data_IF_273391793243
#
_entry.id   IF_273391793243
#
_cell.length_a   1.000
_cell.length_b   1.000
_cell.length_c   1.000
_cell.angle_alpha   90.00
_cell.angle_beta   90.00
_cell.angle_gamma   90.00
#
_symmetry.space_group_name_H-M   'P 1'
#
loop_
_entity.id
_entity.type
_entity.pdbx_description
1 polymer ?
#
# COMPACT_ATOMS: atom_id res chain seq x y z
N UNK A 1 -42.60 48.30 -8.57
CA UNK A 1 -41.75 47.26 -7.72
C UNK A 1 -42.01 46.05 -7.73
N UNK A 2 -41.00 45.70 -8.63
CA UNK A 2 -41.26 44.32 -8.76
C UNK A 2 -39.94 43.26 -8.29
N UNK A 3 -39.75 42.26 -7.82
CA UNK A 3 -38.88 41.01 -7.45
C UNK A 3 -37.29 41.22 -8.09
N UNK A 4 -36.73 41.80 -7.47
CA UNK A 4 -34.74 41.23 -7.82
C UNK A 4 -34.40 40.69 -6.34
N UNK A 5 -35.38 39.30 -6.15
CA UNK A 5 -34.74 39.07 -4.96
C UNK A 5 -35.33 37.03 -5.08
N UNK A 6 -34.45 36.32 -5.94
CA UNK A 6 -34.80 35.06 -5.92
C UNK A 6 -33.58 33.86 -7.10
N UNK A 7 -32.34 34.88 -7.46
CA UNK A 7 -31.70 33.83 -8.02
C UNK A 7 -30.25 33.55 -7.30
N UNK A 8 -30.42 34.79 -5.68
CA UNK A 8 -29.31 34.16 -4.87
C UNK A 8 -28.99 33.11 -4.44
N UNK A 9 -30.04 32.14 -4.20
CA UNK A 9 -29.87 30.94 -3.21
C UNK A 9 -29.93 29.76 -3.88
N UNK A 10 -29.29 29.39 -4.65
CA UNK A 10 -28.68 28.08 -5.40
C UNK A 10 -27.69 27.77 -5.60
N UNK A 11 -26.47 28.05 -5.56
CA UNK A 11 -25.19 28.46 -5.66
C UNK A 11 -24.24 28.09 -4.39
N UNK A 12 -25.01 28.37 -3.34
CA UNK A 12 -24.62 27.92 -1.98
C UNK A 12 -23.91 26.31 -1.08
N UNK A 13 -24.73 25.48 -1.72
CA UNK A 13 -24.84 24.02 -1.54
C UNK A 13 -23.64 22.97 -2.82
N UNK A 14 -22.83 23.44 -2.85
CA UNK A 14 -22.13 22.74 -4.37
C UNK A 14 -20.99 22.81 -3.11
N UNK A 15 -20.49 22.82 -2.08
CA UNK A 15 -18.87 23.26 -1.15
C UNK A 15 -18.95 22.33 -0.06
N UNK A 16 -19.86 21.30 0.02
CA UNK A 16 -19.65 20.38 1.52
C UNK A 16 -18.73 19.41 0.41
N UNK A 17 -17.49 19.92 0.36
CA UNK A 17 -16.68 18.38 -0.50
C UNK A 17 -16.40 18.06 1.10
N UNK A 18 -16.77 16.62 0.81
CA UNK A 18 -16.52 15.63 1.64
C UNK A 18 -14.95 15.29 1.94
N UNK A 19 -14.57 16.12 2.83
CA UNK A 19 -13.06 15.90 3.09
C UNK A 19 -13.14 14.23 3.75
N UNK A 20 -13.20 12.93 3.11
CA UNK A 20 -13.31 11.69 3.51
C UNK A 20 -11.54 11.82 4.12
N UNK A 21 -11.42 12.26 5.42
CA UNK A 21 -10.53 11.91 6.22
C UNK A 21 -10.56 10.57 6.12
N UNK A 22 -9.58 10.05 5.48
CA UNK A 22 -9.07 8.41 5.63
C UNK A 22 -7.55 8.42 6.72
N UNK A 23 -8.25 7.90 7.48
CA UNK A 23 -7.23 8.02 8.79
C UNK A 23 -6.52 7.02 8.39
N UNK A 24 -5.65 6.76 7.83
CA UNK A 24 -4.85 5.79 8.05
C UNK A 24 -3.80 5.52 9.31
N UNK A 25 -3.87 4.30 9.76
CA UNK A 25 -2.93 3.89 10.61
C UNK A 25 -1.16 4.81 10.75
N UNK A 26 -1.13 5.80 11.05
CA UNK A 26 0.41 6.20 11.53
C UNK A 26 1.66 4.94 11.20
N UNK A 27 2.62 4.66 10.56
CA UNK A 27 3.38 3.96 10.65
C UNK A 27 4.65 4.58 11.60
N UNK A 28 4.86 4.41 12.69
CA UNK A 28 6.20 5.39 13.16
C UNK A 28 7.38 4.80 12.64
N UNK A 29 8.08 5.76 12.10
CA UNK A 29 9.57 5.57 11.33
C UNK A 29 10.21 4.63 12.87
N UNK A 30 10.59 3.87 12.54
CA UNK A 30 12.07 3.20 13.39
C UNK A 30 13.50 3.48 13.25
N UNK A 31 14.15 4.18 14.22
CA UNK A 31 15.62 4.58 13.77
C UNK A 31 16.64 2.87 13.95
N UNK A 32 17.03 2.74 13.82
CA UNK A 32 18.46 1.60 13.90
C UNK A 32 19.54 2.52 15.15
N UNK A 33 19.51 1.65 16.29
CA UNK A 33 20.86 2.72 17.08
C UNK A 33 21.84 2.25 16.99
N UNK A 34 22.11 1.30 16.05
CA UNK A 34 23.49 1.02 15.84
C UNK A 34 24.34 2.24 14.67
N UNK A 35 23.52 2.40 13.62
CA UNK A 35 23.58 3.33 12.71
C UNK A 35 23.12 4.72 12.21
N UNK A 36 21.59 5.08 12.65
CA UNK A 36 20.66 6.30 13.02
C UNK A 36 20.13 5.60 11.90
N UNK A 37 20.02 4.48 10.97
CA UNK A 37 19.30 4.37 9.97
C UNK A 37 17.64 4.26 10.10
N UNK A 38 16.95 5.05 9.60
CA UNK A 38 15.29 5.22 9.60
C UNK A 38 14.99 4.27 8.47
N UNK A 39 13.58 3.28 9.19
CA UNK A 39 12.80 2.70 8.31
C UNK A 39 11.14 2.42 8.35
N UNK A 40 10.85 2.35 7.46
CA UNK A 40 9.09 2.82 7.28
C UNK A 40 9.14 1.33 7.22
N UNK A 41 7.76 0.29 7.52
CA UNK A 41 7.45 -0.57 7.15
C UNK A 41 6.25 -1.30 7.56
N UNK A 42 5.34 -1.66 6.62
CA UNK A 42 4.21 -1.99 6.23
C UNK A 42 3.98 -3.66 6.12
N UNK A 43 3.30 -4.72 6.95
CA UNK A 43 2.99 -5.62 6.92
C UNK A 43 2.01 -6.11 5.58
N UNK A 44 2.32 -7.39 4.94
CA UNK A 44 1.54 -7.68 3.97
C UNK A 44 -0.24 -7.62 4.31
N UNK A 45 -0.96 -6.76 3.60
CA UNK A 45 -2.08 -6.17 3.65
C UNK A 45 -2.50 -6.92 2.83
N UNK A 46 -4.00 -7.55 2.46
CA UNK A 46 -5.00 -8.06 1.71
C UNK A 46 -5.47 -7.10 0.38
N UNK A 47 -5.06 -7.48 -1.02
CA UNK A 47 -5.54 -6.68 -2.02
C UNK A 47 -7.58 -7.42 -1.86
N UNK A 48 -7.90 -6.71 -2.89
CA UNK A 48 -9.20 -7.21 -3.06
C UNK A 48 -8.71 -8.34 -4.80
N UNK A 49 -8.83 -9.77 -4.33
CA UNK A 49 -9.31 -10.63 -5.48
C UNK A 49 -10.48 -11.04 -5.56
N UNK A 50 -11.81 -10.34 -5.18
CA UNK A 50 -13.12 -10.46 -4.93
C UNK A 50 -13.64 -11.57 -4.45
N UNK A 51 -14.24 -12.92 -5.38
CA UNK A 51 -15.03 -14.21 -4.53
C UNK A 51 -13.50 -14.82 -4.74
N UNK A 52 -12.40 -14.76 -4.78
CA UNK A 52 -11.61 -15.75 -5.06
C UNK A 52 -11.13 -16.18 -3.74
N UNK A 53 -10.55 -17.92 -3.99
CA UNK A 53 -10.29 -18.55 -2.75
C UNK A 53 -8.63 -18.42 -2.58
N UNK A 54 -7.75 -17.27 -3.51
CA UNK A 54 -6.67 -17.25 -3.16
C UNK A 54 -6.46 -15.67 -3.54
N UNK A 55 -6.02 -15.15 -2.67
CA UNK A 55 -5.70 -13.84 -2.85
C UNK A 55 -4.05 -13.22 -2.91
N UNK A 56 -3.73 -12.39 -2.97
CA UNK A 56 -2.45 -11.46 -3.16
C UNK A 56 -2.37 -10.79 -1.71
N UNK A 57 -1.71 -10.64 -1.16
CA UNK A 57 -1.61 -9.38 -0.30
C UNK A 57 -0.05 -8.85 -0.26
N UNK A 58 0.01 -7.47 -0.43
CA UNK A 58 1.10 -6.16 -0.64
C UNK A 58 1.35 -5.72 0.58
N UNK A 59 2.73 -5.48 1.31
CA UNK A 59 3.54 -5.05 2.27
C UNK A 59 4.37 -3.95 1.40
N UNK A 60 5.23 -3.54 2.31
CA UNK A 60 6.28 -2.73 1.74
C UNK A 60 7.17 -2.17 2.59
N UNK A 61 8.74 -1.87 2.21
CA UNK A 61 9.04 -1.20 3.24
C UNK A 61 10.12 0.04 2.25
N UNK A 62 10.58 1.09 3.37
CA UNK A 62 11.48 1.58 2.92
C UNK A 62 12.55 1.97 3.97
N UNK A 63 13.81 2.47 3.50
CA UNK A 63 14.82 3.26 4.25
C UNK A 63 15.71 4.37 3.90
N UNK A 64 16.09 4.82 4.92
CA UNK A 64 16.49 6.50 4.72
C UNK A 64 17.92 6.38 4.27
N UNK A 65 19.21 4.83 3.68
CA UNK A 65 19.83 5.16 2.97
C UNK A 65 19.47 4.84 1.58
N UNK A 66 17.85 4.82 1.08
CA UNK A 66 17.80 4.34 -0.30
C UNK A 66 16.22 5.09 -0.46
N UNK A 67 16.87 6.65 -0.32
CA UNK A 67 15.60 7.26 0.04
C UNK A 67 15.04 7.46 -1.29
N UNK A 68 14.85 7.16 -2.26
CA UNK A 68 14.22 7.12 -3.49
C UNK A 68 13.46 5.85 -3.93
N UNK A 69 13.88 4.54 -3.18
CA UNK A 69 13.34 2.96 -3.20
C UNK A 69 12.64 2.33 -2.47
N UNK A 70 11.87 1.94 -2.84
CA UNK A 70 11.15 1.12 -1.73
C UNK A 70 10.80 -0.41 -2.16
N UNK A 71 10.95 -1.09 -1.54
CA UNK A 71 10.74 -2.75 -1.44
C UNK A 71 9.29 -3.38 -0.76
N UNK A 72 8.68 -3.18 -2.07
CA UNK A 72 7.35 -4.05 -2.06
C UNK A 72 7.42 -5.32 -1.35
N UNK A 73 6.17 -6.12 -0.46
CA UNK A 73 6.20 -7.65 -0.27
C UNK A 73 5.45 -8.04 -0.61
N UNK A 74 5.40 -8.94 -1.98
CA UNK A 74 3.93 -9.36 -2.24
C UNK A 74 4.21 -10.81 -1.35
N UNK A 75 2.95 -11.25 -0.98
CA UNK A 75 2.34 -12.08 -0.60
C UNK A 75 1.34 -12.87 -1.46
N UNK A 76 1.37 -14.42 -1.48
CA UNK A 76 -0.02 -15.28 -1.94
C UNK A 76 -0.15 -15.67 -0.29
N UNK A 77 -1.73 -15.96 -0.65
CA UNK A 77 -2.85 -16.62 0.09
C UNK A 77 -3.83 -17.65 -0.22
N UNK A 78 -3.51 -18.46 0.53
CA UNK A 78 -4.41 -20.34 0.71
C UNK A 78 -3.57 -21.28 -0.41
N UNK A 79 -2.11 -21.15 -0.63
CA UNK A 79 -1.56 -22.29 -1.38
C UNK A 79 0.14 -21.50 -1.38
N UNK A 80 0.81 -22.37 -0.94
CA UNK A 80 2.32 -21.88 -1.33
C UNK A 80 3.25 -22.52 -3.21
N UNK A 81 2.67 -21.34 -3.81
CA UNK A 81 3.54 -21.83 -4.95
C UNK A 81 5.02 -20.26 -4.91
N UNK A 82 6.06 -20.91 -5.66
CA UNK A 82 7.10 -19.36 -6.15
C UNK A 82 6.50 -18.90 -6.99
N UNK A 83 6.73 -17.32 -6.20
CA UNK A 83 6.39 -16.32 -6.60
C UNK A 83 7.55 -15.80 -7.78
N UNK A 84 7.35 -15.59 -9.03
CA UNK A 84 8.40 -15.67 -10.51
C UNK A 84 8.94 -14.29 -10.37
N UNK A 85 7.39 -13.36 -10.36
CA UNK A 85 7.32 -11.98 -10.81
C UNK A 85 5.96 -11.15 -10.42
N UNK A 86 5.68 -10.09 -10.11
CA UNK A 86 5.21 -8.90 -10.30
C UNK A 86 4.88 -7.97 -11.16
N UNK A 87 3.56 -7.81 -11.58
CA UNK A 87 3.37 -6.30 -12.17
C UNK A 87 2.70 -5.65 -11.80
N UNK A 88 2.64 -4.09 -11.35
CA UNK A 88 1.51 -3.37 -11.22
C UNK A 88 0.94 -2.71 -12.29
N UNK A 89 -0.59 -2.50 -12.67
CA UNK A 89 -1.09 -1.85 -14.00
C UNK A 89 -1.19 -0.73 -13.01
N UNK A 90 -1.04 0.30 -13.58
CA UNK A 90 -1.60 1.41 -13.22
C UNK A 90 -1.93 2.50 -14.13
N UNK A 91 -3.51 2.45 -14.08
CA UNK A 91 -4.75 3.51 -14.58
C UNK A 91 -4.51 2.90 -16.52
N UNK A 92 -4.03 1.23 -16.54
CA UNK A 92 -3.64 0.85 -17.86
C UNK A 92 -2.28 0.72 -18.54
N UNK A 93 -1.53 1.47 -17.26
CA UNK A 93 0.35 0.96 -17.90
C UNK A 93 0.39 -0.16 -17.12
N UNK A 94 1.38 -0.97 -17.40
CA UNK A 94 2.13 -1.95 -17.21
C UNK A 94 3.48 -1.52 -16.77
N UNK A 95 3.51 -1.61 -15.03
CA UNK A 95 5.20 -1.48 -14.32
C UNK A 95 5.65 -2.57 -13.57
N UNK A 96 6.41 -3.41 -14.43
CA UNK A 96 7.20 -4.72 -13.74
C UNK A 96 7.75 -4.64 -12.63
N UNK A 97 7.56 -4.92 -11.49
CA UNK A 97 8.45 -4.88 -10.51
C UNK A 97 9.78 -6.01 -10.68
N UNK A 98 11.24 -5.04 -10.05
CA UNK A 98 12.04 -5.53 -10.42
C UNK A 98 12.14 -6.76 -8.77
N UNK A 99 12.96 -8.00 -9.06
CA UNK A 99 13.02 -8.73 -7.67
C UNK A 99 14.02 -8.29 -6.95
N UNK A 100 13.57 -7.99 -5.47
CA UNK A 100 14.88 -7.36 -4.55
C UNK A 100 14.49 -8.62 -3.19
N UNK A 101 15.80 -8.27 -2.96
CA UNK A 101 15.82 -9.25 -1.34
C UNK A 101 14.70 -8.76 -0.29
N UNK A 102 14.35 -9.53 0.54
CA UNK A 102 13.01 -9.16 1.81
C UNK A 102 14.23 -8.26 2.45
N UNK A 103 13.76 -7.02 2.50
CA UNK A 103 14.48 -5.77 3.63
C UNK A 103 14.95 -6.59 5.38
N UNK A 104 15.53 -6.11 5.95
CA UNK A 104 15.84 -6.24 6.99
C UNK A 104 14.82 -5.69 8.04
N UNK A 105 13.90 -6.07 8.61
CA UNK A 105 12.54 -5.74 9.70
C UNK A 105 13.67 -5.62 11.40
N UNK A 106 13.25 -4.53 12.12
CA UNK A 106 13.45 -4.42 13.82
C UNK A 106 12.50 -5.13 14.24
N UNK A 107 13.07 -5.97 15.52
CA UNK A 107 12.11 -6.87 16.21
C UNK A 107 11.14 -5.70 16.38
N UNK A 108 10.50 -4.67 16.71
CA UNK A 108 9.57 -3.72 17.22
C UNK A 108 8.92 -3.38 16.18
N UNK A 109 8.98 -3.36 15.06
CA UNK A 109 8.08 -3.61 14.03
C UNK A 109 7.27 -4.94 13.81
N UNK A 110 7.91 -5.73 14.03
CA UNK A 110 7.22 -6.96 14.05
C UNK A 110 6.67 -7.48 15.25
N UNK A 111 6.55 -5.89 16.09
CA UNK A 111 5.33 -5.92 17.55
C UNK A 111 4.38 -5.36 17.71
N UNK A 112 4.31 -4.31 16.63
CA UNK A 112 3.61 -3.25 16.58
C UNK A 112 1.40 -3.85 15.91
N UNK A 113 2.14 -5.10 15.16
CA UNK A 113 0.84 -5.87 14.70
C UNK A 113 0.34 -6.81 15.44
N UNK A 114 0.28 -7.35 16.58
CA UNK A 114 -0.13 -7.81 17.06
C UNK A 114 -1.60 -8.41 17.24
N UNK A 115 -2.64 -7.49 17.29
CA UNK A 115 -3.53 -7.00 17.08
C UNK A 115 -4.40 -8.01 15.88
N UNK A 116 -4.21 -8.04 14.94
CA UNK A 116 -4.20 -8.97 13.68
C UNK A 116 -3.83 -10.50 13.75
N UNK A 117 -3.14 -10.55 14.19
CA UNK A 117 -1.95 -11.73 13.93
C UNK A 117 -2.26 -12.90 13.96
N UNK A 118 -3.17 -13.26 15.12
CA UNK A 118 -3.86 -14.08 15.53
C UNK A 118 -5.15 -14.92 14.50
N UNK A 119 -5.96 -14.13 14.23
CA UNK A 119 -6.68 -14.76 13.66
C UNK A 119 -6.29 -14.54 12.33
N UNK A 120 -5.49 -13.88 11.60
CA UNK A 120 -4.82 -14.01 10.43
C UNK A 120 -4.64 -15.46 9.97
N UNK A 121 -3.69 -16.17 10.92
CA UNK A 121 -3.28 -17.28 11.15
C UNK A 121 -3.80 -18.24 10.62
N UNK A 122 -5.08 -18.21 11.39
CA UNK A 122 -5.58 -19.45 11.29
C UNK A 122 -6.92 -19.62 10.19
N UNK A 123 -6.72 -18.88 9.47
CA UNK A 123 -7.34 -18.67 7.80
C UNK A 123 -6.39 -17.98 7.37
N UNK A 124 -5.37 -17.85 7.03
CA UNK A 124 -4.31 -17.92 6.75
C UNK A 124 -3.93 -19.02 6.20
N UNK A 125 -4.13 -20.00 5.35
CA UNK A 125 -3.58 -21.37 4.99
C UNK A 125 -2.23 -20.65 4.31
N UNK A 126 -1.25 -21.98 4.20
CA UNK A 126 0.19 -21.63 3.03
C UNK A 126 0.29 -20.18 2.46
N UNK A 127 1.14 -19.59 3.01
CA UNK A 127 1.64 -18.27 2.14
C UNK A 127 3.10 -18.27 1.41
N UNK A 128 3.27 -17.91 0.58
CA UNK A 128 4.65 -17.71 0.04
C UNK A 128 4.48 -16.17 -0.25
N UNK A 129 6.22 -15.30 0.06
CA UNK A 129 6.10 -14.14 0.32
C UNK A 129 7.53 -13.75 -0.63
N UNK A 130 7.38 -12.72 -1.70
CA UNK A 130 8.83 -12.35 -2.04
C UNK A 130 9.10 -10.95 -2.35
N UNK A 131 10.04 -10.30 -2.24
CA UNK A 131 10.32 -8.82 -2.04
C UNK A 131 10.93 -8.45 -3.77
N UNK A 132 10.16 -7.17 -3.99
CA UNK A 132 9.96 -6.25 -5.10
C UNK A 132 10.67 -5.07 -5.29
N UNK A 133 11.68 -4.57 -5.75
CA UNK A 133 12.22 -3.50 -5.36
C UNK A 133 11.39 -2.13 -6.71
N UNK A 134 10.70 -1.12 -6.70
CA UNK A 134 9.77 -0.26 -6.91
C UNK A 134 10.38 0.94 -6.40
N UNK A 135 10.26 2.54 -7.07
CA UNK A 135 10.72 3.90 -6.52
C UNK A 135 9.57 4.50 -5.65
N UNK A 136 9.56 5.01 -5.06
CA UNK A 136 8.49 5.46 -4.55
C UNK A 136 7.75 6.86 -5.33
N UNK A 137 8.00 7.16 -6.61
CA UNK A 137 7.48 7.75 -7.91
C UNK A 137 6.71 6.88 -8.17
N UNK A 138 6.71 5.41 -8.24
CA UNK A 138 5.43 4.63 -8.59
C UNK A 138 4.73 4.10 -7.75
N UNK A 139 5.43 4.55 -6.76
CA UNK A 139 4.27 4.34 -5.03
C UNK A 139 3.48 5.45 -5.37
N UNK A 140 3.72 6.48 -5.26
CA UNK A 140 3.28 7.87 -6.10
C UNK A 140 2.25 7.95 -6.69
N UNK A 141 2.70 7.52 -7.65
CA UNK A 141 1.65 7.10 -9.07
C UNK A 141 0.26 5.85 -8.73
N UNK A 142 0.34 5.33 -7.83
CA UNK A 142 -0.32 4.30 -7.25
C UNK A 142 -1.41 4.93 -6.48
N UNK A 143 -0.95 6.05 -5.33
CA UNK A 143 -1.84 6.69 -4.87
C UNK A 143 -2.64 7.64 -5.32
N UNK A 144 -2.47 8.50 -6.60
CA UNK A 144 -2.91 8.89 -7.70
C UNK A 144 -3.67 8.73 -8.87
N UNK A 145 -3.65 7.19 -8.90
CA UNK A 145 -4.10 6.58 -10.05
C UNK A 145 -5.94 6.49 -9.64
N UNK A 146 -6.31 5.90 -10.63
CA UNK A 146 -7.92 5.78 -10.54
C UNK A 146 -8.31 4.55 -10.19
N UNK A 147 -7.36 3.56 -11.22
CA UNK A 147 -7.06 1.88 -11.27
C UNK A 147 -6.01 1.15 -10.64
N UNK A 148 -5.71 0.90 -9.86
CA UNK A 148 -4.06 -0.29 -9.60
C UNK A 148 -4.89 -1.64 -9.82
N UNK A 149 -4.11 -2.22 -9.97
CA UNK A 149 -4.57 -3.57 -10.33
C UNK A 149 -2.88 -4.03 -9.79
N UNK A 150 -2.88 -5.18 -9.16
CA UNK A 150 -1.25 -6.29 -9.09
C UNK A 150 -1.85 -7.84 -9.34
N UNK A 151 -0.84 -7.82 -10.46
CA UNK A 151 -0.82 -9.12 -11.26
C UNK A 151 0.33 -9.90 -10.56
N UNK A 152 0.54 -11.04 -9.42
CA UNK A 152 1.55 -11.97 -9.27
C UNK A 152 1.65 -13.15 -10.05
N UNK A 153 2.58 -13.59 -10.65
CA UNK A 153 2.39 -14.17 -11.14
C UNK A 153 3.46 -15.69 -10.40
N UNK A 154 2.95 -16.86 -10.67
CA UNK A 154 3.44 -17.73 -9.53
C UNK A 154 3.77 -18.87 -10.60
N UNK A 155 4.52 -19.75 -9.73
CA UNK A 155 5.21 -21.71 -10.55
C UNK A 155 3.55 -22.24 -11.15
N UNK A 156 2.52 -21.98 -10.62
CA UNK A 156 1.06 -22.89 -10.56
C UNK A 156 0.07 -21.64 -11.48
N UNK A 157 0.00 -20.54 -11.04
CA UNK A 157 -0.88 -19.21 -11.96
C UNK A 157 -0.67 -17.75 -11.58
N UNK A 158 -0.75 -17.15 -12.61
CA UNK A 158 -1.10 -15.76 -12.00
C UNK A 158 -2.67 -15.44 -11.31
N UNK A 159 -2.21 -14.62 -10.33
CA UNK A 159 -3.29 -14.41 -9.11
C UNK A 159 -3.51 -12.16 -9.55
N UNK A 160 -4.05 -12.41 -10.10
CA UNK A 160 -4.95 -10.72 -10.37
C UNK A 160 -5.64 -9.95 -9.49
N UNK A 161 -5.31 -8.87 -8.73
CA UNK A 161 -6.04 -8.71 -7.51
C UNK A 161 -6.38 -7.21 -7.52
N UNK A 162 -7.17 -6.36 -7.11
CA UNK A 162 -7.59 -5.07 -7.36
C UNK A 162 -6.89 -4.31 -5.85
N UNK A 163 -5.95 -3.47 -6.39
CA UNK A 163 -5.83 -2.34 -5.54
C UNK A 163 -6.35 -1.40 -4.74
N UNK A 164 -6.58 -0.66 -6.29
CA UNK A 164 -7.93 0.51 -5.80
C UNK A 164 -8.39 1.01 -7.47
N UNK A 165 -9.52 0.93 -7.34
CA UNK A 165 -10.60 1.76 -8.45
C UNK A 165 -11.62 2.61 -7.73
N UNK A 166 -12.48 3.23 -8.49
CA UNK A 166 -13.69 3.72 -8.18
C UNK A 166 -14.15 3.14 -6.84
N UNK A 167 -14.77 1.75 -7.09
CA UNK A 167 -15.73 1.26 -6.07
C UNK A 167 -14.69 0.24 -5.19
N UNK A 168 -13.42 0.20 -5.53
CA UNK A 168 -13.05 -0.63 -4.65
C UNK A 168 -11.39 0.17 -3.62
N UNK A 169 -11.47 0.37 -2.51
CA UNK A 169 -10.29 0.59 -1.65
C UNK A 169 -9.44 -0.41 -0.84
N UNK A 170 -8.60 -1.18 -0.93
CA UNK A 170 -7.74 -2.93 -0.63
C UNK A 170 -6.82 -1.91 0.81
N UNK A 171 -7.15 -3.05 1.90
CA UNK A 171 -6.33 -2.61 2.96
C UNK A 171 -4.71 -2.60 2.51
N UNK A 172 -4.69 -3.54 1.28
CA UNK A 172 -2.85 -3.43 0.71
C UNK A 172 -2.48 -1.55 0.29
N UNK A 173 -3.58 -1.37 -0.85
CA UNK A 173 -3.42 0.15 -1.20
C UNK A 173 -3.44 1.50 0.12
N UNK A 174 -4.68 0.70 1.01
CA UNK A 174 -4.31 1.90 2.21
C UNK A 174 -2.85 1.73 2.70
N UNK A 175 -2.05 0.71 3.24
CA UNK A 175 -0.97 0.62 3.57
C UNK A 175 -0.02 1.33 2.84
N UNK A 176 0.24 1.14 1.37
CA UNK A 176 0.79 2.20 0.51
C UNK A 176 0.60 3.06 0.86
N UNK A 177 -0.83 4.01 1.25
CA UNK A 177 -1.04 5.46 1.09
C UNK A 177 -0.14 5.85 2.58
N UNK A 178 -0.55 5.10 3.45
CA UNK A 178 0.37 5.42 5.12
C UNK A 178 2.03 5.49 4.52
N UNK A 179 2.26 3.75 4.14
CA UNK A 179 4.03 4.08 3.43
C UNK A 179 4.48 5.23 2.98
N UNK A 180 3.45 6.14 1.78
CA UNK A 180 4.86 6.93 1.30
C UNK A 180 4.26 8.50 2.40
N UNK A 181 3.08 8.49 3.40
CA UNK A 181 2.91 9.32 4.04
C UNK A 181 4.10 9.22 5.05
N UNK A 182 4.20 8.27 5.62
CA UNK A 182 5.62 8.46 6.72
C UNK A 182 6.60 8.67 6.10
N UNK A 183 6.95 8.21 5.02
CA UNK A 183 8.73 8.21 4.50
C UNK A 183 8.87 9.99 4.35
N UNK A 184 7.33 10.73 3.63
CA UNK A 184 7.92 12.03 3.87
C UNK A 184 7.72 12.67 4.71
N UNK A 185 6.93 12.57 5.91
CA UNK A 185 6.68 12.91 7.24
C UNK A 185 9.03 12.76 7.86
N UNK A 186 9.37 11.67 7.82
CA UNK A 186 10.77 11.85 7.96
C UNK A 186 11.56 12.15 7.40
N UNK A 187 11.42 12.35 5.56
CA UNK A 187 12.16 13.53 5.34
C UNK A 187 12.38 14.74 5.79
N UNK A 188 10.91 15.06 5.91
CA UNK A 188 10.81 16.68 6.60
C UNK A 188 11.47 16.54 7.94
N UNK A 189 11.16 15.85 8.48
CA UNK A 189 11.96 15.96 10.08
C UNK A 189 13.30 15.93 10.23
N UNK A 190 14.29 15.35 9.19
CA UNK A 190 15.97 15.22 9.01
C UNK A 190 16.06 16.88 8.18
N UNK A 191 15.31 17.53 7.14
CA UNK A 191 15.64 18.41 6.61
C UNK A 191 15.71 19.85 7.60
N UNK A 192 15.12 19.40 8.91
CA UNK A 192 15.01 20.65 9.91
C UNK A 192 16.67 20.84 11.13
#
# INVERSE_FOLDING_TARGET
MHSKLVVALGIALLLNGCAVFHHYPKIRAQTSHADGMQQVWITPRMTNCGKSAICSALGGGWTSNAPEHAVLVVQTQGGYAAIHDAVLDIDGRQVPLTEAPLPTRYSEMAHQDHRDYSVARQLAGETSTRGFQTSLDVLRQVIAARRVTLSVHTAKRTIDSVLFDDDVDSDAHRGIVALVDDVHDVAKANDK
#
